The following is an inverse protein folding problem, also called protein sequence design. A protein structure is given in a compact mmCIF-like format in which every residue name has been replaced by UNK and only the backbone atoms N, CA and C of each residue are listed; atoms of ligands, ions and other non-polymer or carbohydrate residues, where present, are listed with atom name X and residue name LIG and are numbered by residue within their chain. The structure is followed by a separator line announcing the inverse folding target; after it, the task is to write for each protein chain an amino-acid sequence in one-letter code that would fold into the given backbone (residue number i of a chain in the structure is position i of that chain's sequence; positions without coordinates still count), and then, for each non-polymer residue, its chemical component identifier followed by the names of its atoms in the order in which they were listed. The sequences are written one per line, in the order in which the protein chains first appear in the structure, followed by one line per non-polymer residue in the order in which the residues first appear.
data_IF_831064095850
#
_entry.id   IF_831064095850
#
_cell.length_a   1.000
_cell.length_b   1.000
_cell.length_c   1.000
_cell.angle_alpha   90.00
_cell.angle_beta   90.00
_cell.angle_gamma   90.00
#
_symmetry.space_group_name_H-M   'P 1'
#
loop_
_entity.id
_entity.type
_entity.pdbx_description
1 polymer ?
#
# COMPACT_ATOMS: atom_id res chain seq x y z
N UNK A 1 5.38 9.14 -2.41
CA UNK A 1 6.55 9.22 -1.48
C UNK A 1 6.43 10.32 -0.65
N UNK A 2 6.43 11.60 -0.93
CA UNK A 2 6.22 12.81 0.00
C UNK A 2 4.69 12.64 0.96
N UNK A 3 3.91 11.89 0.41
CA UNK A 3 2.91 11.32 1.51
C UNK A 3 3.50 10.58 2.51
N UNK A 4 4.27 9.96 2.77
CA UNK A 4 4.77 9.10 3.73
C UNK A 4 5.88 10.12 4.61
N UNK A 5 6.39 10.86 4.45
CA UNK A 5 7.13 11.64 5.32
C UNK A 5 7.08 13.52 4.62
N UNK A 6 7.16 14.23 5.90
CA UNK A 6 7.27 15.91 5.27
C UNK A 6 9.10 16.06 5.57
N UNK A 7 9.31 16.02 4.42
CA UNK A 7 10.84 16.58 4.27
C UNK A 7 10.82 17.75 4.65
N UNK A 8 12.03 18.38 5.37
CA UNK A 8 12.47 19.63 5.51
C UNK A 8 12.68 20.23 4.63
N UNK A 9 12.62 21.45 4.25
CA UNK A 9 12.75 22.54 3.14
C UNK A 9 14.02 22.25 2.88
N UNK A 10 15.32 22.02 3.44
CA UNK A 10 16.74 22.24 3.35
C UNK A 10 16.94 20.39 3.16
N UNK A 11 15.68 19.41 2.90
CA UNK A 11 16.58 17.95 3.04
C UNK A 11 15.64 17.40 1.69
N UNK A 12 16.61 16.29 1.65
CA UNK A 12 16.43 15.67 0.03
C UNK A 12 15.25 14.79 0.85
N UNK A 13 14.17 14.49 -0.12
CA UNK A 13 13.38 13.18 -0.16
C UNK A 13 14.24 12.39 0.23
N UNK A 14 15.69 11.38 -0.28
CA UNK A 14 16.23 10.48 0.03
C UNK A 14 16.55 10.16 1.34
N UNK A 15 17.15 11.92 1.44
CA UNK A 15 17.90 11.86 3.11
C UNK A 15 16.98 12.00 3.96
N UNK A 16 15.71 12.48 3.70
CA UNK A 16 14.77 12.14 4.68
C UNK A 16 13.92 11.00 5.11
N UNK A 17 13.90 10.19 4.16
CA UNK A 17 13.15 9.12 4.34
C UNK A 17 14.72 7.85 4.34
N UNK A 18 15.93 8.00 4.50
CA UNK A 18 17.00 7.43 5.17
C UNK A 18 17.30 7.67 6.72
N UNK A 19 16.89 8.97 7.09
CA UNK A 19 16.31 8.97 8.80
C UNK A 19 15.41 8.28 9.24
N UNK A 20 14.38 7.91 8.44
CA UNK A 20 13.36 6.74 8.92
C UNK A 20 13.21 5.89 8.36
N UNK A 21 14.24 5.19 8.11
CA UNK A 21 14.41 3.89 7.76
C UNK A 21 15.16 3.23 9.12
N UNK A 22 14.83 1.97 9.00
CA UNK A 22 15.30 1.11 10.69
C UNK A 22 15.62 0.27 10.14
N UNK A 23 17.00 0.00 9.49
CA UNK A 23 18.03 -0.87 8.91
C UNK A 23 17.91 -2.41 10.01
N UNK A 24 17.23 -3.61 9.79
CA UNK A 24 17.50 -4.60 10.59
C UNK A 24 17.95 -5.98 9.51
N UNK A 25 18.27 -7.15 9.87
CA UNK A 25 19.06 -8.30 9.50
C UNK A 25 17.76 -8.88 8.23
N UNK A 26 16.55 -8.21 8.17
CA UNK A 26 15.89 -8.94 7.24
C UNK A 26 15.10 -8.13 6.29
N UNK A 27 15.83 -8.90 5.15
CA UNK A 27 15.15 -7.74 4.06
C UNK A 27 13.96 -7.93 2.94
N UNK A 28 13.34 -7.36 3.21
CA UNK A 28 11.71 -7.51 2.44
C UNK A 28 11.84 -7.25 1.40
N UNK A 29 11.38 -8.11 -0.28
CA UNK A 29 11.32 -8.14 -1.50
C UNK A 29 10.30 -7.96 -1.96
N UNK A 30 9.34 -7.13 -2.56
CA UNK A 30 8.02 -6.99 -3.20
C UNK A 30 8.15 -7.90 -4.07
N UNK A 31 7.59 -9.18 -4.64
CA UNK A 31 7.71 -10.55 -5.86
C UNK A 31 7.15 -10.05 -6.98
N UNK A 32 5.31 -9.65 -5.85
CA UNK A 32 4.46 -8.73 -6.97
C UNK A 32 3.74 -7.82 -6.94
N UNK A 33 2.33 -7.76 -7.02
CA UNK A 33 1.86 -6.41 -6.24
C UNK A 33 0.75 -6.86 -4.85
N UNK A 34 1.03 -8.02 -4.47
CA UNK A 34 0.60 -8.07 -3.33
C UNK A 34 1.44 -9.00 -2.68
N UNK A 35 1.95 -10.06 -2.53
CA UNK A 35 3.15 -10.77 -2.01
C UNK A 35 4.61 -10.35 -2.07
N UNK A 36 5.43 -10.77 -0.99
CA UNK A 36 6.58 -10.39 -0.22
C UNK A 36 7.33 -11.63 0.26
N UNK A 37 8.78 -11.77 -0.01
CA UNK A 37 9.44 -12.04 0.10
C UNK A 37 10.39 -11.64 1.46
N UNK A 38 10.84 -12.34 2.75
CA UNK A 38 11.70 -12.32 3.93
C UNK A 38 12.69 -12.57 3.85
N UNK A 39 13.60 -12.03 3.49
CA UNK A 39 15.15 -12.73 3.36
C UNK A 39 16.05 -12.72 4.43
N UNK A 40 16.96 -13.45 5.01
CA UNK A 40 18.02 -12.58 5.85
C UNK A 40 19.39 -12.07 4.90
N UNK A 41 18.98 -10.77 5.33
CA UNK A 41 19.79 -9.55 4.73
C UNK A 41 20.76 -9.07 5.43
N UNK A 42 21.67 -8.34 4.77
CA UNK A 42 22.94 -7.34 6.05
C UNK A 42 22.61 -6.06 6.21
N UNK A 43 21.80 -5.48 7.47
CA UNK A 43 21.23 -4.12 7.35
C UNK A 43 21.57 -3.30 6.36
N UNK A 44 22.96 -3.11 6.11
CA UNK A 44 23.96 -2.00 5.52
C UNK A 44 23.41 -1.89 4.31
N UNK A 45 23.08 -2.97 3.64
CA UNK A 45 22.65 -2.95 2.02
C UNK A 45 21.78 -3.31 1.79
N UNK A 46 20.30 -2.96 2.51
CA UNK A 46 18.98 -2.91 2.67
C UNK A 46 18.41 -1.82 2.28
N UNK A 47 19.10 -0.69 2.69
CA UNK A 47 18.38 0.24 1.90
C UNK A 47 18.65 0.74 0.37
N UNK A 48 19.44 -0.29 0.11
CA UNK A 48 19.37 -0.02 -1.43
C UNK A 48 18.24 -0.54 -1.98
N UNK A 49 17.93 -1.78 -1.72
CA UNK A 49 16.81 -2.57 -2.17
C UNK A 49 15.42 -2.00 -1.61
N UNK A 50 15.10 -1.66 -0.62
CA UNK A 50 14.16 -0.45 0.18
C UNK A 50 13.65 0.44 -0.56
N UNK A 51 14.56 0.91 -0.38
CA UNK A 51 14.19 2.74 -1.31
C UNK A 51 13.57 2.61 -2.62
N UNK A 52 14.17 1.87 -3.82
CA UNK A 52 13.65 1.61 -5.07
C UNK A 52 12.68 1.20 -5.13
N UNK A 53 12.02 -0.08 -4.18
CA UNK A 53 10.57 -0.39 -4.24
C UNK A 53 9.62 0.38 -3.90
N UNK A 54 9.71 1.41 -2.52
CA UNK A 54 9.23 2.82 -2.66
C UNK A 54 8.72 3.75 -3.83
N UNK A 55 9.69 3.66 -5.01
CA UNK A 55 9.78 4.23 -6.07
C UNK A 55 8.64 3.32 -7.25
N UNK A 56 8.99 2.23 -7.26
CA UNK A 56 8.63 1.49 -8.14
C UNK A 56 6.92 1.46 -7.74
N UNK A 57 6.58 1.12 -6.52
CA UNK A 57 5.10 1.65 -5.84
C UNK A 57 4.63 2.96 -6.72
N UNK A 58 5.17 3.74 -5.96
CA UNK A 58 4.89 5.52 -6.64
C UNK A 58 4.29 5.20 -7.92
N UNK A 59 5.56 5.15 -9.02
CA UNK A 59 5.54 5.09 -10.52
C UNK A 59 4.32 4.39 -10.92
N UNK A 60 3.90 3.10 -10.66
CA UNK A 60 2.75 1.91 -10.47
C UNK A 60 1.25 2.39 -10.38
N UNK A 61 1.58 2.60 -9.26
CA UNK A 61 0.05 3.43 -8.69
C UNK A 61 0.09 5.04 -9.07
N UNK A 62 0.90 5.46 -9.61
CA UNK A 62 0.78 7.13 -10.25
C UNK A 62 -0.57 7.59 -10.45
N UNK A 63 -0.94 7.45 -10.86
CA UNK A 63 -2.71 7.61 -11.73
C UNK A 63 -3.45 8.09 -10.20
N UNK A 64 -3.40 6.70 -8.96
CA UNK A 64 -4.66 6.61 -8.23
C UNK A 64 -4.02 7.46 -7.22
N UNK A 65 -2.65 7.70 -6.62
CA UNK A 65 -2.21 8.53 -5.86
C UNK A 65 -2.65 9.89 -5.88
N UNK A 66 -2.82 10.54 -4.44
CA UNK A 66 -3.06 11.50 -4.85
C UNK A 66 -2.03 12.62 -4.87
N UNK A 67 -2.19 13.65 -5.78
CA UNK A 67 -0.72 14.75 -5.62
C UNK A 67 -0.68 15.39 -3.90
N UNK A 68 0.61 15.16 -3.75
CA UNK A 68 1.43 15.56 -2.41
C UNK A 68 0.88 16.63 -2.27
N UNK A 69 0.26 16.68 -0.66
CA UNK A 69 -0.32 17.72 -0.35
C UNK A 69 1.03 18.77 -0.11
N UNK A 70 1.20 20.23 -0.69
CA UNK A 70 1.98 20.77 -1.15
C UNK A 70 1.49 21.78 -0.15
N UNK A 71 2.42 22.62 0.69
CA UNK A 71 2.27 23.56 1.77
C UNK A 71 2.25 24.53 1.00
N UNK A 72 0.63 24.89 1.39
CA UNK A 72 -0.04 26.40 1.05
C UNK A 72 0.86 27.16 0.25
N UNK A 73 1.25 27.22 -0.37
CA UNK A 73 1.79 28.19 -1.96
C UNK A 73 0.50 28.17 -2.52
N UNK A 74 0.15 30.07 -2.30
CA UNK A 74 -0.60 30.54 -3.16
C UNK A 74 -1.37 30.30 -4.36
N UNK A 75 -2.83 29.35 -4.64
CA UNK A 75 -3.29 28.66 -5.53
C UNK A 75 -3.40 30.06 -7.00
N UNK A 76 -1.89 29.55 -7.68
CA UNK A 76 -1.95 30.23 -8.94
C UNK A 76 -3.22 29.74 -9.79
N UNK A 77 -4.09 30.10 -10.52
CA UNK A 77 -4.88 29.48 -11.17
C UNK A 77 -4.63 28.86 -12.56
N UNK A 78 -4.52 27.07 -11.29
CA UNK A 78 -4.30 26.49 -13.02
C UNK A 78 -6.07 26.02 -13.54
N UNK A 79 -5.78 26.65 -14.76
CA UNK A 79 -6.99 26.84 -15.85
C UNK A 79 -7.43 24.87 -15.88
N UNK A 80 -6.92 24.01 -15.97
CA UNK A 80 -7.21 22.76 -15.47
C UNK A 80 -6.94 22.09 -14.57
N UNK A 81 -8.23 21.90 -13.96
CA UNK A 81 -8.61 20.80 -12.97
C UNK A 81 -8.59 19.22 -13.51
N UNK A 82 -7.69 18.62 -13.31
CA UNK A 82 -7.54 17.24 -13.31
C UNK A 82 -8.79 16.73 -12.14
N UNK A 83 -9.54 16.51 -12.73
CA UNK A 83 -10.66 15.49 -11.78
C UNK A 83 -9.94 14.36 -11.39
N UNK A 84 -9.68 13.58 -10.79
CA UNK A 84 -9.34 12.32 -9.79
C UNK A 84 -10.43 12.81 -8.74
N UNK A 85 -12.01 12.81 -8.78
CA UNK A 85 -12.42 12.70 -7.49
C UNK A 85 -12.42 11.45 -6.02
N UNK A 86 -11.74 10.50 -7.23
CA UNK A 86 -11.21 9.23 -6.10
C UNK A 86 -9.80 8.72 -6.17
N UNK A 87 -9.25 9.96 -5.95
CA UNK A 87 -7.19 9.77 -5.27
C UNK A 87 -7.74 8.59 -3.96
N UNK A 88 -7.30 7.30 -4.23
CA UNK A 88 -7.87 6.86 -2.87
C UNK A 88 -7.14 6.68 -2.15
N UNK A 89 -8.01 6.97 -0.76
CA UNK A 89 -7.23 6.89 0.68
C UNK A 89 -7.01 5.32 0.71
N UNK A 90 -7.63 4.21 0.44
CA UNK A 90 -7.12 3.07 0.27
C UNK A 90 -5.68 2.82 -0.34
N UNK A 91 -5.06 3.54 -1.59
CA UNK A 91 -3.71 3.67 -2.15
C UNK A 91 -2.90 4.38 -1.19
N UNK A 92 -3.04 5.13 -0.57
CA UNK A 92 -2.38 5.84 0.60
C UNK A 92 -2.21 4.80 1.73
N UNK A 93 -2.81 4.71 2.13
CA UNK A 93 -3.00 3.40 3.07
C UNK A 93 -2.00 2.13 2.96
N UNK A 94 -2.33 1.89 1.93
CA UNK A 94 -1.58 0.52 1.20
C UNK A 94 -0.08 0.91 0.97
N UNK A 95 0.18 2.22 0.89
CA UNK A 95 1.61 2.76 0.62
C UNK A 95 2.30 2.99 1.90
N UNK A 96 1.30 3.33 2.83
CA UNK A 96 2.06 3.36 4.04
C UNK A 96 2.13 2.03 4.53
N UNK A 97 1.85 0.78 4.64
CA UNK A 97 1.78 -0.52 5.03
C UNK A 97 3.02 -1.36 4.38
N UNK A 98 3.59 -0.72 3.09
CA UNK A 98 4.59 -1.17 2.23
C UNK A 98 5.78 -0.32 2.92
N UNK A 99 5.22 0.67 2.99
CA UNK A 99 6.65 1.70 3.59
C UNK A 99 6.74 1.10 5.48
N UNK A 100 6.08 0.44 6.30
CA UNK A 100 6.01 0.04 7.40
C UNK A 100 6.70 -1.35 7.26
N UNK A 101 6.36 -1.92 6.08
CA UNK A 101 7.11 -3.54 6.20
C UNK A 101 8.36 -3.44 5.49
N UNK A 102 8.70 -2.16 4.86
CA UNK A 102 9.85 -2.30 4.28
C UNK A 102 10.86 -1.20 5.63
N UNK A 103 10.41 -0.99 6.70
CA UNK A 103 11.08 -0.65 7.57
C UNK A 103 11.30 0.65 8.13
N UNK A 104 10.34 1.62 7.17
CA UNK A 104 10.34 3.30 6.91
C UNK A 104 9.08 3.52 8.52
N UNK A 105 9.68 4.40 9.41
CA UNK A 105 8.92 4.71 9.90
C UNK A 105 8.56 5.78 10.28
N UNK A 106 7.32 6.42 10.41
CA UNK A 106 7.02 7.89 10.91
C UNK A 106 5.57 8.19 10.86
N UNK A 107 5.84 9.16 11.56
CA UNK A 107 3.96 9.26 12.50
C UNK A 107 2.98 9.83 11.37
N UNK A 108 3.57 10.14 10.25
CA UNK A 108 2.53 9.93 9.23
C UNK A 108 2.44 8.81 8.18
N UNK A 109 3.44 7.79 8.43
CA UNK A 109 3.44 6.46 8.08
C UNK A 109 2.07 5.85 8.79
N UNK A 110 2.07 6.07 10.04
CA UNK A 110 1.17 5.57 11.66
C UNK A 110 -0.11 5.74 10.87
N UNK A 111 -0.17 7.14 10.59
CA UNK A 111 -1.43 7.86 10.84
C UNK A 111 -1.96 7.68 9.18
N UNK A 112 -1.56 6.98 8.50
CA UNK A 112 -1.92 6.40 7.54
C UNK A 112 -2.55 5.25 6.87
N UNK A 113 -1.81 4.49 7.45
CA UNK A 113 -1.83 3.15 8.35
C UNK A 113 -3.43 2.95 8.62
N UNK A 114 -3.51 4.05 9.89
CA UNK A 114 -4.89 3.57 10.54
C UNK A 114 -6.19 4.00 10.01
N UNK A 115 -5.94 4.41 8.81
CA UNK A 115 -7.07 4.78 8.06
C UNK A 115 -7.00 3.79 6.77
N UNK A 116 -6.69 2.59 7.02
CA UNK A 116 -6.95 1.71 6.10
C UNK A 116 -8.44 1.24 5.96
N UNK A 117 -8.62 0.23 4.99
CA UNK A 117 -9.95 -0.31 4.87
C UNK A 117 -9.93 -1.14 5.65
N UNK A 118 -8.76 -1.79 5.57
CA UNK A 118 -8.93 -3.00 6.69
C UNK A 118 -8.89 -3.24 7.62
N UNK A 119 -8.17 -2.41 7.98
CA UNK A 119 -8.56 -0.94 9.60
C UNK A 119 -10.09 -1.40 9.77
N UNK A 120 -10.74 -0.39 9.02
CA UNK A 120 -12.14 -0.30 9.73
C UNK A 120 -12.78 -1.74 9.65
N UNK A 121 -12.66 -2.57 8.42
CA UNK A 121 -13.22 -3.81 8.20
C UNK A 121 -13.39 -4.49 9.71
N UNK A 122 -11.66 -4.75 9.93
CA UNK A 122 -11.51 -5.53 11.39
C UNK A 122 -12.19 -5.05 12.59
N UNK A 123 -12.12 -3.68 12.57
CA UNK A 123 -12.80 -3.13 14.16
C UNK A 123 -14.52 -3.15 13.67
N UNK A 124 -15.24 -2.96 13.01
CA UNK A 124 -16.42 -2.90 12.56
C UNK A 124 -16.53 -4.79 12.75
N UNK A 125 -16.06 -5.24 12.08
CA UNK A 125 -16.15 -7.13 12.65
C UNK A 125 -16.15 -7.34 13.75
N UNK A 126 -15.40 -6.99 14.84
CA UNK A 126 -15.37 -6.82 16.54
C UNK A 126 -16.28 -6.56 16.83
N UNK A 127 -16.56 -5.37 16.51
CA UNK A 127 -17.77 -4.62 17.01
C UNK A 127 -19.39 -5.31 16.79
N UNK A 128 -19.31 -5.95 15.37
CA UNK A 128 -20.81 -6.79 15.12
C UNK A 128 -20.56 -8.36 15.49
N UNK A 129 -19.30 -8.79 15.50
CA UNK A 129 -19.55 -10.01 16.09
C UNK A 129 -20.30 -10.47 17.39
N UNK A 130 -20.16 -9.30 18.07
CA UNK A 130 -20.76 -9.77 19.53
C UNK A 130 -21.39 -8.61 20.37
N UNK A 131 -22.41 -8.92 20.72
CA UNK A 131 -23.80 -8.08 20.79
C UNK A 131 -23.03 -6.86 22.19
N UNK A 132 -22.74 -5.74 21.80
CA UNK A 132 -22.43 -4.82 22.70
C UNK A 132 -23.04 -4.69 24.01
N UNK A 133 -24.25 -4.61 24.20
CA UNK A 133 -24.91 -4.83 25.17
C UNK A 133 -24.04 -5.84 26.35
N UNK A 134 -23.40 -6.63 26.02
CA UNK A 134 -23.32 -8.04 26.96
C UNK A 134 -21.56 -8.12 26.96
N UNK A 135 -20.93 -7.52 26.06
CA UNK A 135 -19.95 -7.30 25.80
C UNK A 135 -19.15 -6.68 24.85
N UNK A 136 -17.74 -6.24 26.06
CA UNK A 136 -17.07 -4.62 26.04
C UNK A 136 -15.87 -5.15 25.87
N UNK A 137 -14.70 -4.37 24.72
CA UNK A 137 -13.74 -4.65 24.47
C UNK A 137 -12.68 -3.02 25.35
N UNK A 138 -12.10 -3.44 26.15
CA UNK A 138 -10.97 -2.25 26.54
C UNK A 138 -10.63 -1.51 25.67
N UNK A 139 -10.44 -0.51 25.37
CA UNK A 139 -9.99 1.13 24.33
C UNK A 139 -8.52 0.30 23.78
N UNK A 140 -7.69 -0.15 24.82
CA UNK A 140 -6.20 -0.38 24.72
C UNK A 140 -6.41 -2.11 24.13
N UNK A 141 -7.42 -2.97 24.11
CA UNK A 141 -7.47 -3.88 23.78
C UNK A 141 -8.05 -4.42 22.19
N UNK A 142 -8.60 -3.43 22.48
CA UNK A 142 -9.20 -3.37 20.55
C UNK A 142 -8.43 -3.12 19.61
N UNK A 143 -7.80 -2.11 19.41
CA UNK A 143 -6.74 -2.19 18.76
C UNK A 143 -5.49 -3.28 18.95
N UNK A 144 -5.63 -3.91 19.50
CA UNK A 144 -4.17 -5.02 19.56
C UNK A 144 -4.98 -6.17 19.16
N UNK A 145 -6.27 -6.57 19.16
CA UNK A 145 -6.98 -7.56 18.69
C UNK A 145 -6.95 -7.31 17.39
N UNK A 146 -7.35 -5.73 16.42
CA UNK A 146 -7.51 -5.50 15.24
C UNK A 146 -5.91 -5.87 14.63
N UNK A 147 -5.02 -5.45 14.88
CA UNK A 147 -3.78 -5.92 14.96
C UNK A 147 -3.12 -7.52 14.52
N UNK A 148 -4.28 -8.31 15.20
CA UNK A 148 -4.30 -9.75 15.15
C UNK A 148 -5.04 -10.01 14.04
N UNK A 149 -6.33 -9.44 13.37
CA UNK A 149 -6.64 -9.59 12.66
C UNK A 149 -5.91 -8.77 10.86
N UNK A 150 -5.44 -7.89 11.04
CA UNK A 150 -4.65 -7.81 10.22
C UNK A 150 -3.64 -8.42 9.64
N UNK A 151 -2.85 -8.76 10.93
CA UNK A 151 -2.20 -10.33 10.51
C UNK A 151 -2.97 -11.56 9.90
N UNK A 152 -3.75 -11.76 10.02
CA UNK A 152 -4.62 -12.67 9.11
C UNK A 152 -4.68 -12.46 8.26
N UNK A 153 -5.66 -11.16 7.70
CA UNK A 153 -6.09 -10.45 6.34
C UNK A 153 -4.48 -10.46 5.66
N UNK A 154 -2.77 -10.41 5.91
CA UNK A 154 -2.04 -10.25 5.81
C UNK A 154 -1.26 -11.94 4.91
N UNK A 155 -2.11 -12.75 5.90
CA UNK A 155 -1.90 -14.27 5.31
C UNK A 155 -2.68 -14.60 3.87
N UNK A 156 -3.55 -14.06 3.19
CA UNK A 156 -4.25 -13.88 1.95
C UNK A 156 -3.34 -14.30 1.32
N UNK A 157 -3.49 -15.11 0.25
CA UNK A 157 -2.92 -15.51 -0.96
C UNK A 157 -3.91 -14.70 -2.13
N UNK A 158 -2.97 -14.25 -3.50
CA UNK A 158 -4.15 -14.22 -4.91
C UNK A 158 -3.86 -15.28 -5.06
N UNK A 159 -5.62 -15.18 -5.80
CA UNK A 159 -6.36 -16.20 -6.00
C UNK A 159 -5.56 -16.13 -8.24
N UNK A 160 -4.91 -17.11 -8.22
CA UNK A 160 -4.29 -17.67 -9.41
C UNK A 160 -5.74 -17.03 -10.52
N UNK A 161 -6.08 -15.91 -11.22
CA UNK A 161 -6.64 -15.54 -12.36
C UNK A 161 -6.32 -15.96 -13.48
N UNK A 162 -5.68 -17.51 -13.66
CA UNK A 162 -5.51 -17.80 -15.06
C UNK A 162 -6.53 -18.92 -15.41
N UNK A 163 -7.74 -18.38 -15.19
CA UNK A 163 -9.12 -19.19 -15.64
C UNK A 163 -9.96 -18.22 -16.04
N UNK A 164 -9.82 -17.06 -16.88
CA UNK A 164 -10.56 -16.48 -17.73
C UNK A 164 -9.82 -15.99 -18.72
N UNK A 165 -8.89 -16.46 -19.84
CA UNK A 165 -8.56 -16.33 -20.86
C UNK A 165 -9.88 -16.82 -21.89
N UNK A 166 -10.97 -15.23 -22.29
CA UNK A 166 -11.96 -15.87 -23.33
C UNK A 166 -10.94 -16.88 -24.28
N UNK A 167 -11.64 -18.32 -24.75
CA UNK A 167 -11.18 -18.80 -25.93
C UNK A 167 -10.88 -17.93 -26.73
N UNK A 168 -9.88 -17.50 -27.55
CA UNK A 168 -9.83 -16.55 -28.82
C UNK A 168 -10.31 -18.34 -29.75
N UNK A 169 -11.48 -17.72 -30.34
CA UNK A 169 -11.70 -18.22 -31.27
C UNK A 169 -11.05 -18.90 -32.63
N UNK A 170 -10.44 -19.21 -32.93
CA UNK A 170 -9.39 -19.45 -34.10
C UNK A 170 -10.12 -19.80 -35.08
N UNK A 171 -11.11 -18.40 -35.57
CA UNK A 171 -11.64 -18.83 -37.18
C UNK A 171 -10.52 -18.78 -38.04
N UNK A 172 -9.73 -20.12 -38.41
CA UNK A 172 -8.77 -20.53 -39.07
C UNK A 172 -10.13 -20.57 -40.99
N UNK A 173 -9.62 -20.10 -41.67
CA UNK A 173 -10.00 -20.23 -43.22
C UNK A 173 -9.62 -21.53 -44.12
N UNK A 174 -9.72 -22.67 -43.82
CA UNK A 174 -9.89 -23.67 -44.22
C UNK A 174 -11.03 -24.43 -44.35
N UNK A 175 -11.76 -23.78 -45.63
CA UNK A 175 -12.82 -24.57 -46.30
C UNK A 175 -12.49 -24.02 -47.89
N UNK A 176 -11.47 -24.99 -48.44
CA UNK A 176 -11.16 -24.72 -49.67
C UNK A 176 -12.97 -26.03 -50.38
N UNK A 177 -13.35 -25.17 -50.76
CA UNK A 177 -14.93 -26.07 -51.69
C UNK A 177 -13.92 -26.65 -52.98
N UNK A 178 -14.05 -27.80 -53.10
CA UNK A 178 -13.83 -29.08 -54.39
C UNK A 178 -15.13 -28.27 -55.59
N UNK A 179 -14.04 -27.58 -56.63
CA UNK A 179 -14.11 -27.17 -57.85
C UNK A 179 -14.70 -28.70 -58.49
#
# INVERSE_FOLDING_TARGET
MRHLIGPSPKQTLRSALNQKFFGNNQLVIQETHSTYSTELGKSSKNWHFTYPQLWLYTMRDYPDLPAPREVKTKKKKLLAKARTPNASEAKLSDFAVLADRLRFKSDKISELMLRSSDREVARDALLRARNQDHYDYDDGDIDSHVEQILGLFATAKPRNTEQSCPALVSDGPDAAGPR
#
